data_IF_639397439206
#
_entry.id   IF_639397439206
#
_cell.length_a   1.000
_cell.length_b   1.000
_cell.length_c   1.000
_cell.angle_alpha   90.00
_cell.angle_beta   90.00
_cell.angle_gamma   90.00
#
_symmetry.space_group_name_H-M   'P 1'
#
loop_
_entity.id
_entity.type
_entity.pdbx_description
1 polymer ?
#
# COMPACT_ATOMS: atom_id res chain seq x y z
N UNK A 1 3.75 -22.57 3.20
CA UNK A 1 2.73 -23.22 3.80
C UNK A 1 1.21 -23.02 3.65
N UNK A 2 0.20 -24.10 2.86
CA UNK A 2 -0.96 -23.78 2.78
C UNK A 2 -1.84 -23.24 4.25
N UNK A 3 -1.93 -22.33 4.08
CA UNK A 3 -3.15 -21.89 5.52
C UNK A 3 -3.91 -21.94 5.42
N UNK A 4 -4.55 -21.87 4.19
CA UNK A 4 -6.44 -21.74 3.36
C UNK A 4 -6.88 -23.00 2.32
N UNK A 5 -7.23 -23.92 2.81
CA UNK A 5 -7.48 -25.56 2.33
C UNK A 5 -8.78 -25.13 1.03
N UNK A 6 -9.53 -24.15 1.96
CA UNK A 6 -10.90 -23.54 1.17
C UNK A 6 -10.56 -23.25 0.07
N UNK A 7 -9.53 -22.41 0.40
CA UNK A 7 -9.57 -20.85 -0.97
C UNK A 7 -8.13 -21.16 -1.60
N UNK A 8 -7.29 -22.39 -1.43
CA UNK A 8 -6.17 -22.42 -1.54
C UNK A 8 -5.02 -21.46 -1.26
N UNK A 9 -5.08 -21.25 -0.02
CA UNK A 9 -4.28 -19.50 -0.20
C UNK A 9 -3.02 -19.90 1.08
N UNK A 10 -1.91 -19.66 0.20
CA UNK A 10 -0.93 -19.93 1.60
C UNK A 10 -0.15 -18.64 1.87
N UNK A 11 0.47 -19.13 2.80
CA UNK A 11 1.50 -17.86 4.18
C UNK A 11 2.08 -16.76 2.91
N UNK A 12 2.78 -17.24 1.67
CA UNK A 12 3.75 -16.29 1.16
C UNK A 12 2.71 -15.44 0.27
N UNK A 13 1.48 -15.92 -0.08
CA UNK A 13 0.03 -14.86 -0.68
C UNK A 13 0.13 -14.51 0.12
N UNK A 14 -0.70 -14.08 1.73
CA UNK A 14 -0.64 -13.24 2.50
C UNK A 14 0.48 -12.53 2.97
N UNK A 15 1.49 -12.95 2.98
CA UNK A 15 2.68 -12.16 3.31
C UNK A 15 2.89 -10.88 2.36
N UNK A 16 2.69 -11.38 1.08
CA UNK A 16 2.65 -10.53 0.28
C UNK A 16 1.65 -9.36 0.11
N UNK A 17 0.64 -9.62 0.35
CA UNK A 17 -0.63 -8.53 0.77
C UNK A 17 -0.63 -7.57 1.75
N UNK A 18 0.11 -7.84 2.82
CA UNK A 18 0.51 -7.34 4.24
C UNK A 18 1.52 -6.39 4.05
N UNK A 19 2.60 -7.27 3.00
CA UNK A 19 3.67 -6.30 2.86
C UNK A 19 3.33 -5.12 1.81
N UNK A 20 2.22 -5.10 0.78
CA UNK A 20 1.64 -4.04 0.36
C UNK A 20 0.60 -2.90 0.59
N UNK A 21 0.46 -3.44 2.44
CA UNK A 21 0.35 -2.16 3.05
C UNK A 21 -1.13 -2.77 3.38
N UNK A 22 -1.90 -4.05 2.83
CA UNK A 22 -3.11 -4.18 3.55
C UNK A 22 -3.62 -4.81 4.38
N UNK A 23 -4.62 -4.65 5.16
CA UNK A 23 -4.91 -5.10 6.75
C UNK A 23 -5.85 -6.31 6.42
N UNK A 24 -6.20 -7.23 7.76
CA UNK A 24 -6.32 -8.76 7.70
C UNK A 24 -7.76 -8.47 7.06
N UNK A 25 -8.34 -7.88 6.76
CA UNK A 25 -9.86 -7.48 6.26
C UNK A 25 -9.98 -7.25 4.77
N UNK A 26 -8.95 -6.56 4.35
CA UNK A 26 -8.30 -6.66 2.86
C UNK A 26 -8.00 -7.61 2.02
N UNK A 27 -7.40 -8.50 3.22
CA UNK A 27 -6.32 -9.80 2.61
C UNK A 27 -7.93 -10.48 3.11
N UNK A 28 -8.51 -10.93 3.81
CA UNK A 28 -9.78 -11.26 3.92
C UNK A 28 -10.68 -11.48 2.64
N UNK A 29 -11.14 -10.11 1.70
CA UNK A 29 -11.66 -9.71 0.77
C UNK A 29 -11.19 -10.37 -0.36
N UNK A 30 -9.62 -9.85 -0.78
CA UNK A 30 -8.82 -10.09 -2.15
C UNK A 30 -8.98 -11.45 -1.95
N UNK A 31 -8.44 -12.48 -1.02
CA UNK A 31 -7.63 -13.87 -1.02
C UNK A 31 -8.71 -14.97 -0.45
N UNK A 32 -9.69 -14.43 -0.79
CA UNK A 32 -11.15 -14.98 0.57
C UNK A 32 -10.96 -15.77 1.44
N UNK A 33 -9.84 -15.49 1.87
CA UNK A 33 -8.83 -16.46 3.11
C UNK A 33 -9.72 -16.38 4.37
N UNK A 34 -10.67 -17.32 5.47
CA UNK A 34 -11.86 -17.55 6.27
C UNK A 34 -13.03 -17.27 5.80
N UNK A 35 -13.15 -17.43 4.50
CA UNK A 35 -14.56 -16.66 3.78
C UNK A 35 -15.36 -18.18 4.03
N UNK A 36 -14.76 -19.46 3.97
CA UNK A 36 -15.64 -20.51 3.88
C UNK A 36 -15.86 -21.41 5.38
N UNK A 37 -15.18 -22.38 5.99
CA UNK A 37 -15.05 -23.28 7.23
C UNK A 37 -14.43 -22.35 8.50
N UNK A 38 -13.87 -21.35 7.88
CA UNK A 38 -13.17 -20.48 9.29
C UNK A 38 -12.21 -20.75 9.74
N UNK A 39 -11.68 -21.99 9.54
CA UNK A 39 -10.28 -22.63 10.66
C UNK A 39 -9.24 -22.46 10.67
N UNK A 40 -9.15 -21.57 9.65
CA UNK A 40 -7.24 -21.23 8.91
C UNK A 40 -7.19 -19.26 10.13
N UNK A 41 -8.90 -18.81 10.29
CA UNK A 41 -8.85 -17.24 10.71
C UNK A 41 -7.14 -17.26 11.38
N UNK A 42 -7.55 -17.69 12.76
CA UNK A 42 -6.02 -17.64 13.81
C UNK A 42 -5.25 -18.02 12.96
N UNK A 43 -4.50 -18.71 12.33
CA UNK A 43 -3.32 -18.96 11.65
C UNK A 43 -3.31 -17.92 10.29
N UNK A 44 -4.30 -17.30 9.63
CA UNK A 44 -3.99 -16.10 9.03
C UNK A 44 -3.55 -14.83 9.80
N UNK A 45 -4.78 -14.76 10.93
CA UNK A 45 -4.02 -13.15 11.60
C UNK A 45 -2.79 -13.39 12.17
N UNK A 46 -2.19 -14.75 12.45
CA UNK A 46 -1.15 -14.76 13.10
C UNK A 46 0.26 -14.23 12.06
N UNK A 47 0.31 -14.18 10.94
CA UNK A 47 0.74 -14.10 9.98
C UNK A 47 0.89 -12.89 9.16
N UNK A 48 -0.54 -11.94 9.75
CA UNK A 48 -0.66 -10.66 8.98
C UNK A 48 0.02 -10.32 10.16
N UNK A 49 0.08 -9.90 11.85
CA UNK A 49 0.76 -9.67 12.81
C UNK A 49 1.93 -9.42 12.58
N UNK A 50 2.23 -10.75 12.35
CA UNK A 50 4.38 -10.97 12.56
C UNK A 50 4.97 -9.88 11.14
N UNK A 51 4.17 -10.17 9.68
CA UNK A 51 4.26 -9.43 9.11
C UNK A 51 4.55 -7.69 9.34
N UNK A 52 3.72 -7.35 9.69
CA UNK A 52 3.17 -5.84 10.05
C UNK A 52 4.24 -5.39 10.86
N UNK A 53 4.55 -6.59 12.03
CA UNK A 53 6.01 -6.23 13.14
C UNK A 53 7.29 -5.70 12.50
N UNK A 54 7.20 -6.63 11.52
CA UNK A 54 8.41 -6.54 10.62
C UNK A 54 9.10 -5.99 9.53
N UNK A 55 7.29 -5.22 8.92
CA UNK A 55 7.54 -4.06 7.97
C UNK A 55 6.95 -3.02 8.57
N UNK A 56 6.64 -2.01 9.46
CA UNK A 56 6.57 -0.99 9.69
C UNK A 56 6.39 -0.42 8.48
N UNK A 57 4.71 0.17 7.73
CA UNK A 57 4.42 0.68 6.85
C UNK A 57 4.18 2.17 7.08
N UNK A 58 5.49 3.08 6.44
CA UNK A 58 5.07 4.41 7.16
C UNK A 58 3.98 4.59 6.88
N UNK A 59 2.87 5.36 7.45
CA UNK A 59 2.34 5.58 7.89
C UNK A 59 2.00 7.54 7.36
N UNK A 60 1.85 7.37 6.00
CA UNK A 60 1.96 8.98 5.31
C UNK A 60 0.57 9.01 5.42
N UNK A 61 0.09 9.71 7.48
CA UNK A 61 -0.99 10.86 7.38
C UNK A 61 -1.38 11.35 6.13
N UNK A 62 -1.85 10.95 5.61
CA UNK A 62 -2.26 12.05 4.21
C UNK A 62 -3.58 12.61 4.64
N UNK A 63 -3.32 13.88 5.42
CA UNK A 63 -3.94 14.90 5.89
C UNK A 63 -4.78 15.05 4.75
N UNK A 64 -6.06 15.00 4.73
CA UNK A 64 -7.15 15.37 3.86
C UNK A 64 -7.66 16.94 4.32
N UNK A 65 -6.87 17.59 5.23
CA UNK A 65 -7.09 18.98 5.24
C UNK A 65 -7.64 19.46 3.86
N UNK A 66 -8.39 19.68 4.21
CA UNK A 66 -8.88 21.30 2.72
C UNK A 66 -8.21 22.16 3.23
N UNK A 67 -6.73 22.21 3.36
CA UNK A 67 -5.82 23.84 2.95
C UNK A 67 -6.34 24.04 2.12
N UNK A 68 -6.85 25.26 2.42
CA UNK A 68 -7.53 26.20 1.53
C UNK A 68 -6.44 26.37 0.35
N UNK A 69 -6.47 26.25 -0.72
CA UNK A 69 -5.32 26.39 -2.11
C UNK A 69 -5.29 28.03 -1.82
N UNK A 70 -4.44 28.45 -0.94
CA UNK A 70 -3.64 29.80 -0.86
C UNK A 70 -3.43 30.17 -2.21
N UNK A 71 -4.37 30.87 -3.23
CA UNK A 71 -4.43 31.67 -4.87
C UNK A 71 -2.93 32.35 -4.46
N UNK A 72 -1.85 32.32 -4.58
CA UNK A 72 -0.40 32.99 -4.63
C UNK A 72 -1.02 34.21 -5.45
N UNK A 73 -1.41 35.57 -4.87
CA UNK A 73 -1.08 36.50 -4.64
C UNK A 73 0.07 37.27 -6.03
N UNK A 74 -0.35 37.70 -7.37
CA UNK A 74 0.52 37.69 -8.28
C UNK A 74 1.79 37.44 -8.54
N UNK A 75 1.89 36.34 -9.64
CA UNK A 75 2.95 36.12 -10.26
C UNK A 75 3.59 37.36 -10.88
N UNK A 76 4.46 38.11 -10.25
CA UNK A 76 4.76 39.15 -11.61
C UNK A 76 6.46 38.73 -12.03
N UNK A 77 6.44 38.87 -12.96
CA UNK A 77 7.49 38.55 -13.82
C UNK A 77 7.53 36.87 -14.12
N UNK A 78 6.88 36.64 -15.39
CA UNK A 78 7.33 35.59 -16.38
C UNK A 78 8.75 35.59 -16.86
N UNK A 79 9.40 35.13 -15.85
CA UNK A 79 11.15 35.13 -16.62
C UNK A 79 11.17 33.47 -17.53
N UNK A 80 11.05 33.78 -18.89
CA UNK A 80 11.05 32.60 -19.85
C UNK A 80 11.91 31.46 -19.97
N UNK A 81 11.47 30.14 -19.74
CA UNK A 81 12.15 29.38 -19.21
C UNK A 81 13.33 29.11 -20.93
N UNK A 82 14.30 30.27 -20.81
CA UNK A 82 15.30 29.86 -22.03
C UNK A 82 16.49 28.12 -21.21
N UNK A 83 16.16 27.95 -22.67
CA UNK A 83 17.54 27.36 -22.79
C UNK A 83 17.12 25.38 -22.89
N UNK A 84 16.78 25.19 -24.12
CA UNK A 84 17.25 23.57 -24.52
C UNK A 84 18.65 23.40 -24.56
N UNK A 85 19.17 21.95 -23.00
CA UNK A 85 20.37 21.47 -23.39
C UNK A 85 20.26 20.12 -24.10
N UNK A 86 21.28 20.56 -24.91
CA UNK A 86 20.90 19.64 -26.10
C UNK A 86 21.25 18.14 -25.32
N UNK A 87 21.04 16.87 -26.36
CA UNK A 87 21.23 15.78 -26.24
C UNK A 87 22.69 15.46 -26.94
N UNK A 88 23.55 15.20 -26.14
CA UNK A 88 24.52 14.63 -27.08
C UNK A 88 25.09 12.89 -26.36
N UNK A 89 25.10 12.51 -26.96
CA UNK A 89 25.57 11.16 -26.79
C UNK A 89 26.65 10.24 -27.16
N UNK A 90 27.57 9.88 -26.92
CA UNK A 90 28.73 9.62 -27.41
C UNK A 90 28.60 7.74 -27.56
#
# INVERSE_FOLDING_TARGET
MIVCVCRRVSDREIARHVRAGMTFDEVQFELGVATQCGQCEGCARDIVAQCSASHPVAALNRESGTSAIQLATSITESKAWNSSRHSAAA
#
